data_IF_848658311529
#
_entry.id   IF_848658311529
#
_cell.length_a   1.000
_cell.length_b   1.000
_cell.length_c   1.000
_cell.angle_alpha   90.00
_cell.angle_beta   90.00
_cell.angle_gamma   90.00
#
_symmetry.space_group_name_H-M   'P 1'
#
loop_
_entity.id
_entity.type
_entity.pdbx_description
1 polymer ?
#
# COMPACT_ATOMS: atom_id res chain seq x y z
N UNK A 1 -11.54 -20.81 3.95
CA UNK A 1 -11.77 -19.63 4.09
C UNK A 1 -13.20 -19.61 3.38
N UNK A 2 -14.27 -18.93 4.23
CA UNK A 2 -15.81 -18.83 3.61
C UNK A 2 -15.88 -17.53 3.02
N UNK A 3 -14.98 -17.91 1.71
CA UNK A 3 -15.40 -16.48 0.71
C UNK A 3 -16.95 -16.28 0.23
N UNK A 4 -18.14 -15.61 0.19
CA UNK A 4 -19.32 -15.38 -0.50
C UNK A 4 -19.40 -15.66 -1.66
N UNK A 5 -19.66 -16.00 -2.56
CA UNK A 5 -20.00 -15.48 -3.89
C UNK A 5 -20.74 -14.47 -4.23
N UNK A 6 -20.67 -13.45 -4.68
CA UNK A 6 -21.61 -12.57 -4.98
C UNK A 6 -21.52 -12.05 -6.14
N UNK A 7 -23.00 -11.78 -7.05
CA UNK A 7 -23.17 -11.28 -8.28
C UNK A 7 -23.61 -9.37 -8.33
N UNK A 8 -23.44 -8.96 -8.99
CA UNK A 8 -23.74 -7.98 -9.71
C UNK A 8 -24.01 -7.55 -10.79
N UNK A 9 -25.17 -7.13 -11.61
CA UNK A 9 -25.42 -7.15 -12.85
C UNK A 9 -24.87 -5.16 -13.42
N UNK A 10 -25.11 -5.09 -14.73
CA UNK A 10 -24.57 -4.16 -15.12
C UNK A 10 -25.34 -3.61 -14.69
N UNK A 11 -24.39 -2.22 -14.32
CA UNK A 11 -24.91 -0.93 -13.68
C UNK A 11 -25.09 -0.44 -12.25
N UNK A 12 -24.86 -1.74 -11.74
CA UNK A 12 -25.20 -2.00 -10.42
C UNK A 12 -23.77 -1.49 -9.77
N UNK A 13 -24.13 -0.79 -8.61
CA UNK A 13 -23.09 -0.12 -7.60
C UNK A 13 -22.60 -1.05 -6.56
N UNK A 14 -21.65 -1.09 -6.14
CA UNK A 14 -20.73 -2.59 -5.87
C UNK A 14 -20.13 -2.15 -4.19
N UNK A 15 -20.53 -0.48 -4.05
CA UNK A 15 -20.28 0.52 -3.42
C UNK A 15 -20.60 1.82 -3.43
N UNK A 16 -20.35 2.60 -2.50
CA UNK A 16 -20.09 4.21 -2.73
C UNK A 16 -19.14 4.65 -2.14
N UNK A 17 -18.71 6.02 -2.59
CA UNK A 17 -17.58 6.15 -1.66
C UNK A 17 -18.26 6.82 -0.68
N UNK A 18 -17.29 6.75 0.44
CA UNK A 18 -17.90 7.38 1.48
C UNK A 18 -18.52 5.93 2.82
N UNK A 19 -19.02 5.24 2.31
CA UNK A 19 -19.50 4.15 2.55
C UNK A 19 -18.72 3.09 3.52
N UNK A 20 -19.13 2.60 4.86
CA UNK A 20 -18.84 2.37 6.13
C UNK A 20 -18.25 0.77 5.75
N UNK A 21 -19.27 -0.02 5.07
CA UNK A 21 -18.63 -1.22 4.79
C UNK A 21 -16.96 -1.65 4.39
N UNK A 22 -16.59 -2.98 4.90
CA UNK A 22 -15.22 -3.08 4.88
C UNK A 22 -14.62 -4.45 3.78
N UNK A 23 -15.61 -4.75 3.81
CA UNK A 23 -15.59 -6.24 2.76
C UNK A 23 -14.87 -5.63 0.99
N UNK A 24 -14.00 -6.88 1.05
CA UNK A 24 -13.37 -6.64 -0.59
C UNK A 24 -13.89 -8.04 -1.34
N UNK A 25 -14.14 -7.53 -2.26
CA UNK A 25 -14.34 -7.93 -3.44
C UNK A 25 -12.86 -8.58 -4.90
N UNK A 26 -12.98 -9.82 -5.00
CA UNK A 26 -12.19 -10.41 -6.28
C UNK A 26 -13.24 -11.11 -7.30
N UNK A 27 -12.85 -9.89 -8.38
CA UNK A 27 -13.42 -10.33 -9.77
C UNK A 27 -12.95 -11.84 -10.83
N UNK A 28 -13.84 -12.57 -10.56
CA UNK A 28 -14.12 -13.39 -11.10
C UNK A 28 -14.01 -13.95 -12.77
N UNK A 29 -15.11 -12.87 -12.85
CA UNK A 29 -15.69 -12.77 -14.51
C UNK A 29 -16.53 -11.15 -14.52
N UNK A 30 -16.64 -10.69 -15.33
CA UNK A 30 -16.89 -8.95 -15.62
C UNK A 30 -16.19 -7.92 -15.28
N UNK A 31 -16.82 -7.02 -15.33
CA UNK A 31 -16.11 -5.64 -15.36
C UNK A 31 -16.60 -4.66 -14.25
N UNK A 32 -15.50 -4.19 -14.08
CA UNK A 32 -16.50 -3.20 -12.76
C UNK A 32 -15.33 -1.34 -13.47
N UNK A 33 -15.93 -0.53 -13.10
CA UNK A 33 -15.05 1.43 -13.09
C UNK A 33 -15.24 1.64 -11.63
N UNK A 34 -14.48 2.19 -11.42
CA UNK A 34 -14.40 2.92 -10.41
C UNK A 34 -14.30 4.35 -10.60
N UNK A 35 -14.96 5.18 -9.99
CA UNK A 35 -14.93 6.35 -9.55
C UNK A 35 -14.77 7.21 -8.07
N UNK A 36 -13.84 8.17 -8.64
CA UNK A 36 -13.59 9.36 -7.29
C UNK A 36 -15.01 10.00 -7.73
N UNK A 37 -15.46 11.05 -6.30
CA UNK A 37 -16.16 11.82 -6.75
C UNK A 37 -15.21 13.24 -6.19
N UNK A 38 -15.42 14.13 -6.76
CA UNK A 38 -14.54 15.14 -6.20
C UNK A 38 -15.72 16.59 -7.06
N UNK A 39 -15.94 17.45 -6.24
CA UNK A 39 -16.33 19.29 -5.91
C UNK A 39 -18.28 18.57 -7.02
N UNK A 40 -18.62 17.47 -6.41
CA UNK A 40 -19.49 17.36 -7.29
C UNK A 40 -19.39 16.03 -8.63
N UNK A 41 -18.41 16.53 -8.97
CA UNK A 41 -17.79 15.44 -10.49
C UNK A 41 -17.71 14.36 -10.10
N UNK A 42 -18.39 12.99 -11.23
CA UNK A 42 -17.33 11.53 -10.31
C UNK A 42 -16.42 11.57 -11.96
N UNK A 43 -15.23 11.38 -11.50
CA UNK A 43 -14.43 11.26 -12.42
C UNK A 43 -13.83 9.65 -12.57
N UNK A 44 -14.15 9.00 -13.54
CA UNK A 44 -13.02 7.56 -13.54
C UNK A 44 -11.37 7.40 -13.44
N UNK A 45 -11.19 6.91 -12.77
CA UNK A 45 -9.96 6.31 -12.65
C UNK A 45 -9.39 5.05 -13.18
N UNK A 46 -9.99 3.81 -12.60
CA UNK A 46 -9.74 2.69 -13.54
C UNK A 46 -10.72 1.84 -13.80
N UNK A 47 -10.45 0.95 -14.84
CA UNK A 47 -11.22 -0.44 -14.35
C UNK A 47 -10.75 -1.72 -14.47
N UNK A 48 -11.76 -2.18 -13.70
CA UNK A 48 -11.36 -3.55 -13.10
C UNK A 48 -11.43 -4.77 -13.75
N UNK A 49 -11.41 -5.86 -13.73
CA UNK A 49 -11.58 -7.36 -14.21
C UNK A 49 -11.00 -8.32 -13.95
N UNK A 50 -11.15 -9.66 -14.55
CA UNK A 50 -10.88 -10.58 -13.77
C UNK A 50 -9.72 -10.67 -12.99
N UNK A 51 -9.28 -11.15 -12.38
CA UNK A 51 -8.16 -11.31 -11.17
C UNK A 51 -8.21 -10.72 -10.17
N UNK A 52 -8.42 -9.16 -10.85
CA UNK A 52 -8.06 -7.69 -9.50
C UNK A 52 -9.41 -8.07 -8.80
N UNK A 53 -8.93 -7.24 -7.55
CA UNK A 53 -9.80 -6.83 -6.15
C UNK A 53 -10.10 -5.57 -6.10
N UNK A 54 -11.14 -5.06 -5.56
CA UNK A 54 -11.81 -4.12 -4.77
C UNK A 54 -11.66 -4.20 -3.70
N UNK A 55 -12.04 -2.57 -2.87
CA UNK A 55 -12.20 -2.58 -1.54
C UNK A 55 -11.33 -3.09 -0.96
N UNK A 56 -10.04 -3.50 -1.00
CA UNK A 56 -8.85 -3.73 -0.51
C UNK A 56 -8.52 -2.50 0.99
N UNK A 57 -8.65 -1.26 0.48
CA UNK A 57 -8.13 -0.23 1.40
C UNK A 57 -8.99 -0.28 2.56
N UNK A 58 -10.31 -0.02 2.56
CA UNK A 58 -11.26 -0.29 3.63
C UNK A 58 -11.03 -2.12 4.16
N UNK A 59 -11.17 -2.97 3.75
CA UNK A 59 -10.93 -3.88 4.22
C UNK A 59 -8.99 -4.04 5.14
N UNK A 60 -8.78 -3.62 4.39
CA UNK A 60 -7.05 -3.04 5.09
C UNK A 60 -6.89 -2.30 6.55
N UNK A 61 -7.12 -1.29 6.27
CA UNK A 61 -7.08 0.17 6.80
C UNK A 61 -8.43 0.56 7.67
N UNK A 62 -9.84 0.12 8.01
CA UNK A 62 -10.98 0.21 8.00
C UNK A 62 -11.39 1.39 7.97
N UNK A 63 -10.76 2.52 7.02
CA UNK A 63 -11.45 3.41 6.49
C UNK A 63 -12.55 3.28 5.75
N UNK A 64 -13.46 4.53 5.18
CA UNK A 64 -14.44 4.38 4.73
C UNK A 64 -14.30 4.36 2.71
N UNK A 65 -15.11 3.41 2.34
CA UNK A 65 -14.41 3.79 0.73
C UNK A 65 -14.21 4.90 0.33
N UNK A 66 -12.89 4.81 -0.17
CA UNK A 66 -12.33 6.40 -1.09
C UNK A 66 -12.75 6.29 -2.66
N UNK A 67 -13.91 5.71 -3.29
CA UNK A 67 -13.80 5.83 -4.11
C UNK A 67 -15.54 4.86 -4.25
N UNK A 68 -16.05 5.08 -5.29
CA UNK A 68 -17.77 4.68 -5.76
C UNK A 68 -17.09 3.76 -7.16
N UNK A 69 -17.59 2.29 -7.04
CA UNK A 69 -17.64 1.23 -7.75
C UNK A 69 -18.54 0.54 -8.51
N UNK A 70 -18.98 0.66 -9.64
CA UNK A 70 -19.76 0.47 -10.66
C UNK A 70 -19.42 -0.69 -11.55
N UNK A 71 -20.44 -1.63 -11.61
CA UNK A 71 -20.16 -2.60 -12.51
C UNK A 71 -20.67 -1.96 -13.76
N UNK A 72 -19.37 -2.33 -15.01
CA UNK A 72 -19.62 -2.06 -16.03
C UNK A 72 -19.79 -3.25 -17.19
N UNK A 73 -20.08 -4.62 -16.61
CA UNK A 73 -20.98 -5.83 -17.12
C UNK A 73 -20.92 -6.48 -15.67
N UNK A 74 -22.05 -7.84 -16.22
CA UNK A 74 -22.29 -8.53 -15.46
C UNK A 74 -21.16 -8.99 -14.52
N UNK A 75 -20.76 -8.96 -13.25
CA UNK A 75 -19.75 -9.49 -12.25
C UNK A 75 -20.39 -10.48 -11.15
N UNK A 76 -19.59 -11.81 -11.18
CA UNK A 76 -19.03 -12.91 -10.47
C UNK A 76 -18.12 -12.06 -9.37
N UNK A 77 -18.37 -12.35 -8.62
CA UNK A 77 -16.94 -11.70 -7.41
C UNK A 77 -16.77 -12.90 -6.11
N UNK A 78 -15.74 -12.74 -5.49
CA UNK A 78 -15.53 -13.30 -4.21
C UNK A 78 -15.85 -12.33 -3.25
N UNK A 79 -17.06 -12.06 -1.93
CA UNK A 79 -16.76 -11.33 -1.07
C UNK A 79 -15.86 -11.84 0.14
N UNK A 80 -14.80 -11.20 0.66
CA UNK A 80 -13.83 -11.60 1.66
C UNK A 80 -13.97 -10.22 2.86
N UNK A 81 -14.86 -10.89 3.71
CA UNK A 81 -15.28 -10.34 5.01
C UNK A 81 -13.77 -9.72 5.93
N UNK A 82 -13.16 -8.58 6.19
CA UNK A 82 -12.33 -7.73 7.13
C UNK A 82 -11.90 -8.81 8.30
N UNK A 83 -13.21 -9.74 8.76
CA UNK A 83 -12.67 -10.50 10.20
C UNK A 83 -11.36 -11.46 9.83
N UNK A 84 -11.21 -11.75 8.43
CA UNK A 84 -10.27 -13.04 7.96
C UNK A 84 -9.12 -12.25 8.49
N UNK A 85 -8.75 -10.92 8.89
CA UNK A 85 -7.14 -10.02 8.95
C UNK A 85 -6.98 -10.63 10.37
N UNK A 86 -7.69 -10.66 11.31
CA UNK A 86 -7.78 -11.23 12.83
C UNK A 86 -7.70 -12.70 12.78
N UNK A 87 -7.83 -13.36 12.08
CA UNK A 87 -8.23 -14.88 11.76
C UNK A 87 -6.83 -15.02 12.63
N UNK A 88 -6.24 -16.04 13.79
CA UNK A 88 -4.73 -16.08 14.03
C UNK A 88 -4.53 -17.32 13.13
N UNK A 89 -5.33 -18.54 12.93
CA UNK A 89 -5.24 -19.86 12.11
C UNK A 89 -4.82 -19.56 10.54
N UNK A 90 -4.93 -18.47 10.79
CA UNK A 90 -4.23 -17.38 8.95
C UNK A 90 -2.68 -17.19 9.12
N UNK A 91 -2.57 -17.27 10.90
CA UNK A 91 -1.12 -16.76 10.66
C UNK A 91 -0.41 -15.49 10.34
N UNK A 92 -1.38 -14.22 9.78
CA UNK A 92 -1.03 -13.20 9.28
C UNK A 92 0.58 -12.50 10.23
N UNK A 93 1.20 -12.28 9.33
CA UNK A 93 2.66 -11.63 10.07
C UNK A 93 2.44 -10.17 9.65
N UNK A 94 2.34 -9.78 11.33
CA UNK A 94 2.36 -7.88 11.75
C UNK A 94 3.08 -7.20 10.38
N UNK A 95 4.13 -7.27 10.41
CA UNK A 95 5.03 -6.76 9.03
C UNK A 95 4.06 -6.71 7.51
N UNK A 96 3.71 -7.78 7.24
CA UNK A 96 2.93 -7.62 5.87
C UNK A 96 1.88 -7.29 6.09
N UNK A 97 1.09 -7.19 7.05
CA UNK A 97 -0.11 -6.00 7.09
C UNK A 97 0.30 -5.01 7.08
N UNK A 98 1.78 -4.37 7.92
CA UNK A 98 2.02 -3.39 7.65
C UNK A 98 2.45 -2.67 6.63
N UNK A 99 3.29 -3.48 5.57
CA UNK A 99 3.48 -2.99 4.32
C UNK A 99 2.61 -3.19 3.46
N UNK A 100 1.36 -3.63 4.03
CA UNK A 100 -0.04 -3.35 2.81
C UNK A 100 -0.61 -2.19 3.19
N UNK A 101 -0.51 -1.87 4.38
CA UNK A 101 -1.24 -0.55 5.07
C UNK A 101 -0.23 0.75 4.12
N UNK A 102 0.56 1.08 4.51
CA UNK A 102 2.01 1.61 3.63
C UNK A 102 1.41 1.63 2.28
N UNK A 103 1.47 0.39 1.34
CA UNK A 103 1.11 0.46 -0.17
C UNK A 103 -0.49 1.33 -0.22
N UNK A 104 -1.47 0.64 0.58
CA UNK A 104 -2.65 1.55 0.51
C UNK A 104 -2.59 2.78 0.75
N UNK A 105 -2.47 3.24 2.00
CA UNK A 105 -1.99 5.05 1.72
C UNK A 105 -1.50 5.89 0.90
N UNK A 106 -0.29 5.30 0.29
CA UNK A 106 0.31 5.86 -1.15
C UNK A 106 -0.49 5.79 -2.05
N UNK A 107 -1.76 4.83 -2.38
CA UNK A 107 -2.18 4.48 -3.78
C UNK A 107 -3.47 5.87 -3.44
N UNK A 108 -3.65 5.71 -2.02
CA UNK A 108 -4.77 6.98 -1.50
C UNK A 108 -4.30 8.57 -1.63
N UNK A 109 -3.22 8.60 -1.00
CA UNK A 109 -2.70 9.81 -1.49
C UNK A 109 -2.47 10.15 -2.94
N UNK A 110 -2.01 9.16 -3.98
CA UNK A 110 -1.72 9.94 -5.34
C UNK A 110 -2.59 10.05 -6.05
N UNK A 111 -3.91 8.90 -5.35
CA UNK A 111 -5.49 8.70 -6.35
C UNK A 111 -6.02 10.43 -6.17
N UNK A 112 -6.11 10.86 -5.05
CA UNK A 112 -6.39 11.91 -4.25
C UNK A 112 -5.47 13.16 -5.37
N UNK A 113 -4.22 13.18 -5.17
CA UNK A 113 -3.48 13.69 -6.14
C UNK A 113 -4.08 14.14 -7.68
N UNK A 114 -4.43 13.00 -8.16
CA UNK A 114 -4.40 12.84 -9.76
C UNK A 114 -5.84 13.20 -9.65
N UNK A 115 -6.74 13.27 -8.51
CA UNK A 115 -8.45 14.17 -8.67
C UNK A 115 -8.18 15.49 -8.34
N UNK A 116 -7.17 15.78 -7.88
CA UNK A 116 -7.17 17.10 -7.85
C UNK A 116 -6.15 17.85 -9.01
N UNK A 117 -5.56 17.42 -9.60
CA UNK A 117 -4.95 17.57 -11.17
C UNK A 117 -6.40 17.44 -12.07
N UNK A 118 -7.41 16.76 -11.88
CA UNK A 118 -8.29 15.98 -13.28
C UNK A 118 -8.65 17.51 -12.98
N UNK A 119 -9.56 18.35 -12.34
CA UNK A 119 -10.55 19.15 -11.58
C UNK A 119 -10.05 20.45 -12.70
N UNK A 120 -8.31 21.12 -12.45
CA UNK A 120 -7.68 21.90 -12.97
C UNK A 120 -7.13 23.09 -11.87
N UNK A 121 -6.45 23.55 -11.70
CA UNK A 121 -5.89 24.70 -10.89
C UNK A 121 -7.13 25.71 -10.51
N UNK A 122 -8.14 25.45 -9.90
CA UNK A 122 -8.62 26.47 -8.61
C UNK A 122 -8.03 26.01 -7.38
N UNK A 123 -7.43 27.30 -6.79
CA UNK A 123 -6.68 27.25 -5.75
C UNK A 123 -7.65 27.19 -4.56
N UNK A 124 -7.81 26.31 -2.80
CA UNK A 124 -8.83 26.08 -2.52
C UNK A 124 -8.95 27.39 -1.98
N UNK A 125 -9.71 28.23 -2.83
CA UNK A 125 -10.44 29.47 -1.90
C UNK A 125 -11.27 29.24 -0.48
N UNK A 126 -10.93 29.21 0.67
CA UNK A 126 -11.34 29.62 1.55
C UNK A 126 -12.73 30.18 1.63
N UNK A 127 -14.11 29.01 1.41
CA UNK A 127 -15.33 29.99 1.15
C UNK A 127 -15.86 29.93 2.28
N UNK A 128 -15.66 31.00 3.35
CA UNK A 128 -16.82 31.21 4.44
C UNK A 128 -17.99 30.95 3.53
N UNK A 129 -18.71 30.20 3.91
CA UNK A 129 -20.27 30.38 4.08
C UNK A 129 -20.58 28.63 4.62
N UNK A 130 -21.17 27.97 5.10
CA UNK A 130 -22.79 28.85 5.77
C UNK A 130 -22.90 28.06 7.34
N UNK A 131 -22.88 28.75 7.92
CA UNK A 131 -23.62 28.69 9.07
C UNK A 131 -24.59 28.95 8.57
N UNK A 132 -25.81 28.28 9.37
CA UNK A 132 -27.68 28.03 9.83
C UNK A 132 -27.88 27.34 8.37
N UNK A 133 -27.90 26.13 8.76
CA UNK A 133 -29.92 25.42 8.55
C UNK A 133 -29.92 24.79 9.77
N UNK A 134 -31.21 25.29 10.76
CA UNK A 134 -31.64 24.08 11.39
C UNK A 134 -32.40 23.10 10.65
N UNK A 135 -32.11 22.15 11.24
CA UNK A 135 -32.89 20.83 10.82
C UNK A 135 -34.38 20.78 11.57
N UNK A 136 -35.30 20.73 11.31
CA UNK A 136 -36.54 20.63 11.90
C UNK A 136 -36.39 19.53 12.77
N UNK A 137 -36.10 19.41 13.91
CA UNK A 137 -36.37 17.91 15.01
C UNK A 137 -37.92 16.62 14.61
N UNK A 138 -37.67 15.87 13.98
CA UNK A 138 -39.11 14.94 14.33
C UNK A 138 -39.56 15.08 15.83
N UNK A 139 -40.44 14.19 16.24
CA UNK A 139 -41.23 14.68 17.69
C UNK A 139 -40.53 13.67 18.89
N UNK A 140 -40.66 14.26 19.70
CA UNK A 140 -40.40 14.39 20.77
C UNK A 140 -40.75 13.02 21.82
N UNK A 141 -39.93 11.93 21.28
CA UNK A 141 -40.67 11.07 23.24
C UNK A 141 -39.34 10.51 23.57
N UNK A 142 -39.14 11.41 24.53
CA UNK A 142 -38.03 11.19 25.88
C UNK A 142 -36.96 9.65 25.44
N UNK A 143 -35.93 10.13 25.51
CA UNK A 143 -34.48 9.57 26.61
C UNK A 143 -33.65 10.78 26.28
N UNK A 144 -32.51 10.98 27.43
CA UNK A 144 -32.23 11.98 27.77
C UNK A 144 -30.81 12.15 27.26
N UNK A 145 -30.64 13.80 26.37
CA UNK A 145 -29.91 14.28 25.21
C UNK A 145 -28.45 14.45 26.23
N UNK A 146 -27.20 13.76 26.27
CA UNK A 146 -26.05 14.29 26.56
C UNK A 146 -25.78 15.52 25.13
N UNK A 147 -24.99 16.65 25.75
CA UNK A 147 -25.05 17.62 25.55
C UNK A 147 -23.68 17.50 24.41
N UNK A 148 -22.89 16.49 23.69
CA UNK A 148 -21.79 16.36 23.51
C UNK A 148 -21.58 17.37 22.05
N UNK A 149 -20.54 17.76 22.19
CA UNK A 149 -20.37 18.81 20.25
C UNK A 149 -19.43 18.19 20.25
N UNK A 150 -19.36 17.76 18.88
CA UNK A 150 -18.54 17.09 17.95
C UNK A 150 -17.65 17.67 16.66
N UNK A 151 -16.27 17.87 16.83
CA UNK A 151 -15.54 17.89 15.52
C UNK A 151 -14.92 17.23 14.90
N UNK A 152 -15.80 17.36 13.31
CA UNK A 152 -14.96 16.70 12.66
C UNK A 152 -13.76 16.96 12.07
N UNK A 153 -12.70 15.96 11.98
CA UNK A 153 -10.99 16.40 10.98
C UNK A 153 -11.54 15.91 9.72
N UNK A 154 -11.24 16.68 8.85
CA UNK A 154 -11.16 16.04 7.35
C UNK A 154 -9.66 16.69 6.72
N UNK A 155 -9.22 15.57 6.03
CA UNK A 155 -7.69 16.03 5.37
C UNK A 155 -6.32 15.41 5.53
N UNK A 156 -5.73 16.17 5.57
CA UNK A 156 -4.08 15.74 5.98
C UNK A 156 -4.60 16.50 7.77
N UNK A 157 -3.95 15.40 8.55
CA UNK A 157 -3.84 15.96 10.31
C UNK A 157 -2.04 15.92 10.32
N UNK A 158 -1.44 17.49 10.26
CA UNK A 158 -0.52 17.54 10.10
C UNK A 158 0.12 18.35 11.06
N UNK A 159 1.35 18.84 11.26
CA UNK A 159 2.17 20.01 11.98
C UNK A 159 1.23 21.47 11.74
N UNK A 160 0.50 21.86 10.65
CA UNK A 160 -0.02 23.00 10.00
C UNK A 160 -1.19 23.25 10.87
N UNK A 161 -2.11 21.47 11.04
CA UNK A 161 -3.22 21.25 11.69
C UNK A 161 -3.35 21.61 13.01
N UNK A 162 -2.34 21.44 13.93
CA UNK A 162 -2.46 21.05 15.10
C UNK A 162 -2.73 22.57 15.95
N UNK A 163 -2.15 23.74 15.53
CA UNK A 163 -2.63 24.96 16.17
C UNK A 163 -4.19 25.59 15.60
N UNK A 164 -4.34 25.49 14.28
CA UNK A 164 -6.06 25.63 14.08
C UNK A 164 -7.04 25.10 15.07
N UNK A 165 -6.66 23.85 15.43
CA UNK A 165 -7.12 22.98 16.44
C UNK A 165 -7.53 23.13 17.90
N UNK A 166 -6.16 23.26 18.06
CA UNK A 166 -5.72 23.73 19.17
C UNK A 166 -6.92 25.03 19.24
N UNK A 167 -6.51 26.06 18.68
CA UNK A 167 -7.40 27.20 18.73
C UNK A 167 -8.71 27.16 18.84
N UNK A 168 -9.48 26.16 18.28
CA UNK A 168 -11.11 25.44 18.34
C UNK A 168 -11.23 25.06 19.45
N UNK A 169 -10.47 24.11 19.85
CA UNK A 169 -11.02 23.59 21.14
C UNK A 169 -10.70 24.48 22.19
N UNK A 170 -10.09 25.69 22.71
CA UNK A 170 -10.20 26.66 22.95
C UNK A 170 -11.49 27.34 23.03
N UNK A 171 -11.73 28.02 21.66
CA UNK A 171 -12.97 28.80 21.19
C UNK A 171 -14.21 28.19 21.43
N UNK A 172 -14.21 26.82 21.60
CA UNK A 172 -15.38 25.96 22.36
C UNK A 172 -15.91 26.06 23.49
N UNK A 173 -15.00 26.83 24.85
CA UNK A 173 -15.12 27.01 25.74
C UNK A 173 -16.36 26.10 26.61
N UNK A 174 -14.93 24.86 26.72
CA UNK A 174 -15.77 23.78 26.84
C UNK A 174 -16.16 23.73 28.42
N UNK A 175 -17.67 23.75 28.68
CA UNK A 175 -18.14 23.63 30.12
C UNK A 175 -18.05 22.54 30.95
N UNK A 176 -17.72 22.74 32.46
CA UNK A 176 -17.61 21.27 32.93
C UNK A 176 -18.32 19.84 32.59
N UNK A 177 -19.45 19.68 31.93
CA UNK A 177 -20.52 18.94 31.82
C UNK A 177 -20.96 18.61 30.20
N UNK A 178 -19.54 19.25 29.18
CA UNK A 178 -19.89 19.23 28.03
C UNK A 178 -18.51 18.17 27.35
N UNK A 179 -19.39 17.38 26.72
CA UNK A 179 -18.53 16.42 26.08
C UNK A 179 -18.01 16.45 24.72
N UNK A 180 -16.86 16.69 24.12
CA UNK A 180 -15.87 17.04 23.14
C UNK A 180 -15.75 15.76 22.57
N UNK A 181 -16.13 15.22 20.82
CA UNK A 181 -16.02 14.39 20.39
C UNK A 181 -14.85 14.82 19.65
N UNK A 182 -13.77 14.34 19.07
CA UNK A 182 -12.96 15.04 18.06
C UNK A 182 -12.87 13.83 16.88
N UNK A 183 -14.00 13.79 16.30
CA UNK A 183 -13.74 12.95 14.84
C UNK A 183 -12.67 12.99 13.62
N UNK A 184 -12.29 11.62 13.63
CA UNK A 184 -11.63 10.96 12.89
C UNK A 184 -11.62 10.83 11.26
N UNK A 185 -13.07 10.37 11.33
CA UNK A 185 -13.44 9.57 10.08
C UNK A 185 -13.01 9.86 8.61
N UNK A 186 -12.65 11.46 8.58
CA UNK A 186 -12.34 11.56 7.18
C UNK A 186 -11.08 12.24 6.97
N UNK A 187 -10.07 11.76 7.41
CA UNK A 187 -8.86 12.47 8.01
C UNK A 187 -8.40 11.25 7.01
N UNK A 188 -7.19 11.72 5.69
CA UNK A 188 -6.72 10.98 5.22
C UNK A 188 -5.25 10.63 5.12
N UNK A 189 -4.53 11.19 5.91
CA UNK A 189 -3.08 11.25 6.35
C UNK A 189 -3.16 11.54 8.14
N UNK A 190 -1.91 10.94 8.50
CA UNK A 190 -1.03 11.93 9.59
C UNK A 190 -0.20 11.89 10.06
N UNK A 191 0.68 13.03 10.13
CA UNK A 191 2.18 13.44 10.17
C UNK A 191 2.70 12.84 11.69
N UNK A 192 4.12 12.85 11.86
CA UNK A 192 4.48 12.39 13.28
C UNK A 192 4.00 13.65 14.22
N UNK A 193 4.04 14.86 13.60
CA UNK A 193 3.33 15.78 14.73
C UNK A 193 2.35 15.40 15.24
N UNK A 194 1.25 15.12 14.30
CA UNK A 194 -0.17 15.19 14.18
C UNK A 194 -0.06 13.83 15.41
N UNK A 195 0.86 12.54 15.13
CA UNK A 195 0.39 11.42 15.92
C UNK A 195 1.10 11.88 17.29
N UNK A 196 1.97 12.73 17.57
CA UNK A 196 2.21 12.62 18.81
C UNK A 196 1.29 13.95 19.54
N UNK A 197 0.67 14.81 18.59
CA UNK A 197 -0.46 15.78 19.60
C UNK A 197 -1.33 15.00 20.25
N UNK A 198 -1.87 13.89 18.87
CA UNK A 198 -2.93 12.92 19.97
C UNK A 198 -2.75 12.52 20.66
N UNK A 199 -0.90 11.58 20.89
CA UNK A 199 -0.47 11.10 21.81
C UNK A 199 -0.95 11.85 23.17
N UNK A 200 -0.61 13.47 22.84
CA UNK A 200 -0.40 14.25 24.17
C UNK A 200 -1.81 14.76 24.72
N UNK A 201 -3.36 14.57 23.85
CA UNK A 201 -4.60 14.40 24.37
C UNK A 201 -5.00 13.48 24.76
N UNK A 202 -4.74 12.04 24.18
CA UNK A 202 -4.90 10.88 25.21
C UNK A 202 -4.22 11.13 26.74
N UNK A 203 -3.28 11.14 26.97
CA UNK A 203 -2.63 11.59 28.50
C UNK A 203 -2.67 12.86 29.16
N UNK A 204 -4.06 13.64 28.56
CA UNK A 204 -3.97 14.97 29.49
C UNK A 204 -5.38 14.84 29.88
N UNK A 205 -5.26 15.18 30.94
CA UNK A 205 -6.62 15.37 32.33
C UNK A 205 -8.32 15.82 31.27
N UNK A 206 -8.48 15.79 30.51
CA UNK A 206 -9.36 16.05 29.62
C UNK A 206 -9.95 15.11 28.90
N UNK A 207 -9.45 13.91 28.81
CA UNK A 207 -9.84 12.61 27.94
C UNK A 207 -9.86 12.19 29.17
N UNK A 208 -9.06 11.98 30.08
CA UNK A 208 -8.99 11.05 31.42
C UNK A 208 -10.78 11.20 32.01
N UNK A 209 -11.07 12.81 32.25
CA UNK A 209 -11.91 12.65 32.99
C UNK A 209 -13.13 12.66 32.42
N UNK A 210 -12.81 12.14 30.61
CA UNK A 210 -14.02 11.69 29.51
C UNK A 210 -14.54 13.41 29.27
N UNK A 211 -13.92 14.46 29.11
CA UNK A 211 -14.12 15.36 28.72
C UNK A 211 -13.82 15.90 27.38
N UNK A 212 -13.17 14.87 26.69
CA UNK A 212 -12.76 15.07 25.21
C UNK A 212 -13.04 13.20 25.15
N UNK A 213 -13.64 13.12 23.85
CA UNK A 213 -13.65 11.75 23.59
C UNK A 213 -13.00 11.60 22.16
N UNK A 214 -12.40 10.52 21.66
CA UNK A 214 -11.56 10.53 20.12
C UNK A 214 -12.38 9.58 19.99
N UNK A 215 -12.93 10.26 18.72
CA UNK A 215 -13.61 8.52 18.23
C UNK A 215 -12.95 8.49 16.45
N UNK A 216 -13.47 7.36 15.56
CA UNK A 216 -12.64 7.01 14.62
C UNK A 216 -11.08 6.66 14.01
N UNK A 217 -10.61 6.52 15.68
CA UNK A 217 -8.85 6.45 15.88
C UNK A 217 -8.33 5.37 14.63
N UNK A 218 -9.06 4.68 13.81
CA UNK A 218 -8.37 3.49 13.14
C UNK A 218 -7.17 3.89 12.52
N UNK A 219 -7.18 5.23 12.18
CA UNK A 219 -6.13 5.61 10.94
C UNK A 219 -5.01 5.85 11.85
N UNK A 220 -5.05 6.26 13.49
CA UNK A 220 -3.66 6.49 14.04
C UNK A 220 -3.33 5.23 14.43
N UNK A 221 -4.44 4.39 14.64
CA UNK A 221 -4.09 3.11 15.30
C UNK A 221 -3.24 2.21 13.81
N UNK A 222 -3.75 2.75 12.90
CA UNK A 222 -2.53 2.14 11.77
C UNK A 222 -1.69 2.30 10.93
N UNK A 223 -1.45 4.30 11.27
CA UNK A 223 0.09 4.15 11.15
C UNK A 223 0.98 3.70 12.33
N UNK A 224 0.56 3.98 13.71
CA UNK A 224 1.40 3.53 14.89
C UNK A 224 1.25 1.64 14.52
N UNK A 225 0.34 1.40 14.44
CA UNK A 225 0.45 -0.29 14.04
C UNK A 225 1.42 -0.59 12.91
N UNK A 226 1.50 0.08 11.55
CA UNK A 226 2.32 -0.08 10.52
C UNK A 226 3.56 0.09 10.99
N UNK A 227 4.27 0.59 11.54
CA UNK A 227 5.55 1.09 11.96
C UNK A 227 5.58 -0.25 13.65
N UNK A 228 5.17 -0.47 14.19
CA UNK A 228 5.33 -1.40 15.08
C UNK A 228 5.92 -3.20 14.50
N UNK A 229 4.81 -3.34 13.30
CA UNK A 229 4.93 -4.13 12.79
C UNK A 229 6.47 -4.85 11.74
N UNK A 230 6.79 -3.30 11.65
CA UNK A 230 8.41 -3.16 10.73
C UNK A 230 9.37 -2.99 11.70
N UNK A 231 9.17 -2.79 13.11
CA UNK A 231 9.97 -2.26 14.35
C UNK A 231 10.16 -3.95 14.74
N UNK A 232 9.31 -4.68 15.16
CA UNK A 232 9.61 -5.95 15.10
C UNK A 232 10.47 -6.44 14.07
N UNK A 233 10.65 -6.58 13.24
CA UNK A 233 11.60 -7.06 12.01
C UNK A 233 12.80 -6.32 12.70
N UNK A 234 13.03 -5.11 12.51
CA UNK A 234 14.07 -4.21 13.04
C UNK A 234 14.63 -4.86 14.46
N UNK A 235 14.06 -5.05 15.52
CA UNK A 235 14.46 -5.36 16.61
C UNK A 235 15.21 -7.42 16.48
N UNK A 236 14.43 -7.68 15.40
CA UNK A 236 14.88 -9.08 15.50
C UNK A 236 15.92 -9.51 14.56
N UNK A 237 16.47 -8.36 13.73
CA UNK A 237 17.42 -8.84 12.93
C UNK A 237 18.37 -7.31 12.97
N UNK A 238 20.00 -7.77 12.76
CA UNK A 238 20.78 -6.69 13.20
C UNK A 238 20.79 -5.93 11.71
N UNK A 239 19.56 -5.35 11.51
CA UNK A 239 19.02 -4.22 10.08
C UNK A 239 20.36 -3.06 10.13
N UNK A 240 21.60 -3.07 9.11
CA UNK A 240 22.04 -2.11 8.85
C UNK A 240 21.15 -0.70 9.01
N UNK A 241 21.81 0.11 9.29
CA UNK A 241 21.67 2.24 9.09
C UNK A 241 22.16 2.68 8.10
N UNK A 242 21.64 3.44 7.13
CA UNK A 242 22.18 3.88 6.35
C UNK A 242 21.67 5.57 6.57
N UNK A 243 23.06 6.12 6.96
CA UNK A 243 22.38 7.40 6.98
C UNK A 243 23.08 8.42 5.50
N UNK A 244 22.11 9.41 5.51
CA UNK A 244 21.56 9.95 4.46
C UNK A 244 21.92 11.66 4.80
N UNK A 245 22.65 12.59 3.91
CA UNK A 245 23.02 13.57 4.12
C UNK A 245 21.67 14.48 3.40
N UNK A 246 21.66 16.27 3.92
CA UNK A 246 20.87 16.25 2.51
C UNK A 246 21.64 17.08 1.85
N UNK A 247 19.87 16.72 0.38
CA UNK A 247 20.25 16.38 -1.01
C UNK A 247 20.99 15.22 -1.18
N UNK A 248 21.36 14.41 -0.42
CA UNK A 248 22.09 12.90 -1.18
C UNK A 248 21.02 11.93 -1.72
N UNK A 249 20.55 11.82 -3.04
CA UNK A 249 20.09 10.85 -3.36
C UNK A 249 20.11 8.67 -2.94
N UNK A 250 19.23 8.87 -2.08
CA UNK A 250 18.74 7.39 -1.58
C UNK A 250 18.44 6.44 -2.65
N UNK A 251 17.38 6.52 -3.67
CA UNK A 251 17.31 5.71 -4.82
C UNK A 251 17.36 6.23 -6.02
N UNK A 252 18.53 5.91 -7.57
CA UNK A 252 18.17 6.60 -8.57
C UNK A 252 16.94 6.02 -9.07
N UNK A 253 16.48 6.13 -9.67
CA UNK A 253 15.11 6.18 -10.99
C UNK A 253 15.76 5.19 -12.27
N UNK A 254 15.50 3.81 -12.63
CA UNK A 254 15.83 2.96 -13.15
C UNK A 254 16.88 2.19 -12.57
N UNK A 255 17.23 1.94 -11.49
CA UNK A 255 18.54 1.55 -10.51
C UNK A 255 17.78 0.51 -10.29
N UNK A 256 18.36 -1.01 -11.03
CA UNK A 256 18.33 -2.34 -10.81
C UNK A 256 18.36 -3.07 -9.06
N UNK A 257 17.34 -2.67 -8.25
CA UNK A 257 18.10 -2.37 -6.53
C UNK A 257 16.90 -3.33 -6.11
N UNK A 258 17.37 -4.26 -5.09
CA UNK A 258 16.38 -4.87 -4.44
C UNK A 258 16.38 -4.91 -2.70
N UNK A 259 16.44 -3.53 -2.49
CA UNK A 259 16.38 -3.08 -1.09
C UNK A 259 15.34 -2.18 -0.82
N UNK A 260 14.31 -1.90 0.49
CA UNK A 260 13.48 -1.11 1.24
C UNK A 260 14.25 -0.42 1.98
N UNK A 261 13.50 0.91 2.67
CA UNK A 261 14.22 1.63 3.35
C UNK A 261 13.03 2.16 4.46
N UNK A 262 13.27 1.50 5.59
CA UNK A 262 12.18 2.21 6.14
C UNK A 262 12.81 3.44 6.71
N UNK A 263 12.21 4.33 6.96
CA UNK A 263 12.65 6.04 7.85
C UNK A 263 12.38 5.84 9.17
N UNK A 264 13.74 6.30 9.23
CA UNK A 264 13.88 6.66 11.23
C UNK A 264 13.52 7.64 11.42
N UNK A 265 13.92 8.65 10.67
CA UNK A 265 14.18 9.95 11.33
C UNK A 265 14.78 10.91 9.60
N UNK A 266 14.76 12.09 9.39
CA UNK A 266 14.56 13.03 8.13
C UNK A 266 13.55 12.87 7.30
N UNK A 267 13.77 13.55 6.15
CA UNK A 267 12.48 13.98 4.89
C UNK A 267 12.77 13.71 3.99
N UNK A 268 12.64 12.81 3.14
CA UNK A 268 12.63 12.47 1.57
C UNK A 268 11.52 12.56 0.72
N UNK A 269 12.13 13.50 -0.65
CA UNK A 269 11.52 13.79 -1.43
C UNK A 269 11.27 12.60 -2.75
N UNK A 270 10.24 12.13 -3.17
CA UNK A 270 10.00 10.70 -3.86
C UNK A 270 9.57 11.82 -5.11
N UNK A 271 10.83 11.90 -5.82
CA UNK A 271 10.46 12.46 -7.41
C UNK A 271 10.36 11.79 -8.77
N UNK A 272 10.13 11.86 -9.77
CA UNK A 272 10.10 10.81 -11.32
C UNK A 272 10.65 12.02 -12.30
N UNK A 273 11.94 11.82 -12.69
CA UNK A 273 12.48 12.76 -13.67
C UNK A 273 11.53 12.23 -14.82
N UNK A 274 11.62 12.84 -15.71
CA UNK A 274 10.59 13.04 -17.45
C UNK A 274 11.03 14.14 -18.30
N UNK A 275 10.44 13.57 -19.25
CA UNK A 275 11.28 14.54 -20.49
C UNK A 275 10.83 16.28 -20.39
N UNK A 276 9.71 16.20 -19.54
CA UNK A 276 9.08 17.65 -19.35
C UNK A 276 9.81 17.95 -18.38
N UNK A 277 9.85 17.27 -17.39
CA UNK A 277 10.85 18.00 -16.21
C UNK A 277 10.51 17.03 -15.07
N UNK A 278 11.05 17.23 -13.51
CA UNK A 278 10.73 16.26 -12.77
C UNK A 278 9.16 16.46 -11.63
N UNK A 279 8.57 15.41 -11.45
CA UNK A 279 7.24 15.52 -10.98
C UNK A 279 7.45 14.87 -9.47
N UNK A 280 6.81 15.47 -8.27
CA UNK A 280 6.97 14.96 -7.46
C UNK A 280 5.74 14.18 -6.87
N UNK A 281 6.40 13.14 -6.60
CA UNK A 281 5.31 11.52 -6.58
C UNK A 281 4.56 11.85 -5.05
N UNK A 282 5.86 11.93 -4.65
CA UNK A 282 5.33 11.98 -2.72
C UNK A 282 6.40 12.35 -2.00
N UNK A 283 6.25 12.39 -0.59
CA UNK A 283 7.03 12.62 0.81
C UNK A 283 7.12 11.34 1.46
N UNK A 284 8.50 11.10 2.05
CA UNK A 284 8.29 9.98 3.34
C UNK A 284 8.85 10.67 4.15
N UNK A 285 8.65 10.41 5.67
CA UNK A 285 8.72 10.75 6.69
C UNK A 285 9.03 9.43 8.14
N UNK A 286 9.68 9.93 9.05
CA UNK A 286 9.79 8.86 9.80
C UNK A 286 8.49 7.86 9.97
N UNK A 287 9.05 6.34 10.05
CA UNK A 287 7.64 5.46 9.71
C UNK A 287 7.08 4.78 8.79
N UNK A 288 7.74 6.51 7.46
CA UNK A 288 7.59 5.48 5.85
C UNK A 288 8.48 4.42 5.22
N UNK A 289 7.54 4.00 4.40
CA UNK A 289 8.15 2.80 3.55
C UNK A 289 8.84 2.74 2.34
N UNK A 290 9.88 3.47 1.59
CA UNK A 290 10.12 3.64 0.35
C UNK A 290 11.28 2.32 -0.49
N UNK A 291 11.06 2.22 -1.76
CA UNK A 291 11.50 1.10 -2.50
C UNK A 291 10.98 -0.04 -2.19
N UNK A 292 9.99 -0.31 -1.28
CA UNK A 292 9.26 -1.26 -1.17
C UNK A 292 8.81 -1.96 -2.91
N UNK A 293 8.65 -1.36 -3.44
CA UNK A 293 7.78 -1.72 -4.76
C UNK A 293 8.93 -2.65 -5.58
N UNK A 294 10.08 -2.61 -5.48
CA UNK A 294 11.01 -3.11 -6.14
C UNK A 294 11.42 -4.65 -5.88
N UNK A 295 11.45 -4.34 -4.19
CA UNK A 295 11.45 -5.54 -3.02
C UNK A 295 10.67 -6.61 -3.34
N UNK A 296 9.61 -5.83 -3.36
CA UNK A 296 8.24 -7.09 -3.19
C UNK A 296 7.60 -7.76 -4.59
N UNK A 297 8.14 -6.54 -5.75
CA UNK A 297 7.61 -6.82 -7.12
C UNK A 297 8.78 -6.61 -7.99
N UNK A 298 9.16 -7.87 -8.64
CA UNK A 298 10.39 -7.25 -9.25
C UNK A 298 9.95 -6.12 -10.43
N UNK A 299 11.57 -5.46 -10.57
CA UNK A 299 11.17 -4.39 -11.37
C UNK A 299 11.82 -3.02 -11.17
N UNK A 300 12.66 -1.91 -11.87
CA UNK A 300 13.81 -1.09 -11.70
C UNK A 300 12.95 -0.18 -10.53
N UNK A 301 13.46 0.80 -9.99
CA UNK A 301 13.13 1.65 -9.61
C UNK A 301 12.55 2.86 -9.93
N UNK A 302 11.06 2.98 -9.56
CA UNK A 302 10.22 3.51 -10.54
C UNK A 302 9.95 5.71 -10.13
N UNK A 303 11.17 6.01 -9.22
CA UNK A 303 11.12 7.23 -9.44
C UNK A 303 12.85 7.33 -8.29
N UNK A 304 12.99 8.45 -8.06
CA UNK A 304 14.66 8.64 -7.47
C UNK A 304 13.81 9.85 -5.89
N UNK A 305 14.61 9.48 -5.08
CA UNK A 305 14.46 9.76 -4.00
C UNK A 305 15.85 10.43 -3.14
N UNK A 306 15.44 11.41 -2.56
CA UNK A 306 16.52 12.61 -2.38
C UNK A 306 16.14 12.82 -1.06
N UNK A 307 16.97 13.49 -0.04
CA UNK A 307 16.77 13.75 1.48
C UNK A 307 16.62 15.26 0.96
N UNK A 308 15.43 15.82 1.33
CA UNK A 308 15.33 17.49 1.74
C UNK A 308 15.91 18.02 3.52
N UNK A 309 16.19 16.54 4.35
CA UNK A 309 16.59 16.79 5.52
C UNK A 309 17.23 15.78 5.81
N UNK A 310 18.24 16.25 6.39
CA UNK A 310 19.40 14.96 6.80
C UNK A 310 18.61 13.58 7.76
N UNK A 311 18.96 12.26 7.18
CA UNK A 311 18.60 11.56 8.46
C UNK A 311 18.69 10.14 8.00
N UNK A 312 18.34 9.54 9.13
CA UNK A 312 18.76 7.83 8.99
C UNK A 312 17.47 6.67 8.69
N UNK A 313 17.84 5.60 7.43
CA UNK A 313 16.75 4.54 7.42
C UNK A 313 17.84 3.70 7.50
N UNK A 314 16.97 2.63 7.77
CA UNK A 314 16.81 1.19 8.06
C UNK A 314 16.84 0.40 6.51
N UNK A 315 18.21 -0.16 6.44
CA UNK A 315 18.20 -0.91 4.95
C UNK A 315 17.73 -2.26 4.68
N UNK A 316 16.45 -2.73 4.16
CA UNK A 316 16.28 -4.15 4.22
C UNK A 316 16.37 -4.77 3.11
N UNK A 317 17.43 -5.51 2.63
CA UNK A 317 17.69 -6.29 1.53
C UNK A 317 16.43 -7.49 1.57
N UNK A 318 16.12 -8.40 0.09
CA UNK A 318 15.43 -9.27 -0.29
C UNK A 318 16.14 -10.34 0.56
N UNK A 319 17.18 -10.36 1.54
CA UNK A 319 17.53 -11.57 2.64
C UNK A 319 16.79 -11.28 3.80
N UNK A 320 16.52 -10.29 4.46
CA UNK A 320 16.05 -10.18 5.77
C UNK A 320 14.51 -9.75 5.48
N UNK A 321 14.00 -9.74 4.08
CA UNK A 321 12.77 -9.55 3.22
C UNK A 321 12.22 -10.84 3.62
N UNK A 322 12.48 -12.05 2.88
CA UNK A 322 12.54 -13.36 2.31
C UNK A 322 12.79 -14.17 3.64
N UNK A 323 13.31 -14.13 4.40
CA UNK A 323 13.81 -14.27 6.25
C UNK A 323 12.33 -14.74 6.88
N UNK A 324 11.02 -13.25 6.33
CA UNK A 324 9.51 -12.85 7.20
C UNK A 324 8.77 -13.53 6.09
N UNK A 325 8.39 -13.96 5.01
CA UNK A 325 8.16 -13.95 4.21
C UNK A 325 7.07 -15.47 3.84
N UNK A 326 7.80 -16.44 4.54
CA UNK A 326 7.62 -17.77 4.72
C UNK A 326 6.23 -17.79 5.89
N UNK A 327 6.21 -16.78 6.47
CA UNK A 327 4.97 -16.56 7.83
C UNK A 327 3.87 -15.96 6.77
N UNK A 328 3.40 -15.66 5.46
CA UNK A 328 2.60 -15.12 5.16
C UNK A 328 1.78 -16.23 4.63
N UNK A 329 0.48 -15.57 4.56
CA UNK A 329 -0.11 -16.98 3.30
C UNK A 329 -0.36 -16.36 2.35
N UNK A 330 0.02 -17.67 0.92
CA UNK A 330 0.12 -17.13 -0.14
C UNK A 330 -1.15 -15.80 -0.77
N UNK A 331 -2.36 -16.25 -0.74
CA UNK A 331 -3.24 -15.23 -1.00
C UNK A 331 -3.13 -13.77 -0.34
N UNK A 332 -2.43 -13.61 0.66
CA UNK A 332 -1.95 -12.44 1.13
C UNK A 332 -0.37 -11.80 0.34
N UNK A 333 0.39 -12.39 0.48
CA UNK A 333 1.14 -11.58 -0.26
C UNK A 333 0.77 -11.51 -1.89
N UNK A 334 -0.11 -12.21 -2.70
CA UNK A 334 -0.60 -11.83 -4.11
C UNK A 334 -1.40 -10.42 -3.61
N UNK A 335 -1.99 -10.47 -2.46
CA UNK A 335 -3.01 -9.07 -2.39
C UNK A 335 -1.87 -7.83 -2.36
N UNK A 336 -0.93 -8.08 -1.38
CA UNK A 336 0.48 -7.30 -1.55
C UNK A 336 0.93 -7.00 -3.13
N UNK A 337 1.41 -8.29 -3.88
CA UNK A 337 1.93 -7.65 -4.80
C UNK A 337 0.85 -7.03 -6.38
N UNK A 338 -0.25 -7.21 -5.69
CA UNK A 338 -1.60 -6.42 -6.82
C UNK A 338 -1.30 -5.45 -5.80
N UNK A 339 -1.12 -4.74 -4.63
CA UNK A 339 -0.91 -3.49 -4.00
C UNK A 339 0.03 -2.41 -5.15
N UNK A 340 1.07 -3.63 -4.96
CA UNK A 340 2.48 -2.97 -5.55
C UNK A 340 1.69 -2.72 -6.82
N UNK A 341 1.50 -3.37 -7.66
CA UNK A 341 1.61 -2.61 -8.98
C UNK A 341 0.15 -1.94 -9.00
N UNK A 342 -1.04 -1.85 -8.43
CA UNK A 342 -1.58 -0.51 -8.58
C UNK A 342 -1.16 0.86 -7.92
N UNK A 343 -0.33 1.09 -6.80
CA UNK A 343 0.56 2.09 -7.17
C UNK A 343 1.36 2.54 -8.00
N UNK A 344 1.79 1.41 -9.19
CA UNK A 344 2.83 1.42 -9.97
C UNK A 344 1.59 2.14 -10.57
N UNK A 345 0.73 1.77 -11.34
CA UNK A 345 0.40 2.20 -12.41
C UNK A 345 -0.78 3.37 -11.82
N UNK A 346 -0.78 4.02 -10.21
CA UNK A 346 -1.75 4.88 -10.11
C UNK A 346 -0.73 6.28 -10.32
N UNK A 347 0.66 5.87 -10.08
CA UNK A 347 1.63 6.72 -10.15
C UNK A 347 2.03 7.62 -11.76
N UNK A 348 2.05 6.22 -12.71
CA UNK A 348 2.07 6.44 -14.14
C UNK A 348 0.54 7.13 -14.21
N UNK A 349 -0.20 7.34 -14.24
CA UNK A 349 -1.64 8.36 -14.75
C UNK A 349 -1.11 9.36 -14.17
N UNK A 350 -0.58 9.39 -12.82
CA UNK A 350 -0.36 10.87 -12.35
C UNK A 350 0.41 11.89 -13.53
N UNK A 351 1.89 10.86 -13.58
CA UNK A 351 2.57 11.00 -14.81
C UNK A 351 2.31 11.62 -16.01
N UNK A 352 1.64 11.17 -16.61
CA UNK A 352 0.74 10.84 -18.25
C UNK A 352 -0.48 12.12 -17.70
N UNK A 353 -1.22 12.34 -16.99
CA UNK A 353 -1.73 13.51 -16.79
C UNK A 353 -1.04 14.78 -16.34
N UNK A 354 0.00 15.00 -15.55
CA UNK A 354 0.85 16.11 -16.18
C UNK A 354 1.58 16.79 -17.20
N UNK A 355 2.08 15.52 -18.43
CA UNK A 355 2.02 15.72 -19.38
C UNK A 355 1.12 16.33 -20.32
N UNK A 356 -0.19 16.11 -19.90
CA UNK A 356 -1.07 16.26 -20.53
C UNK A 356 -1.50 15.23 -22.23
N UNK A 357 -1.15 13.96 -21.44
CA UNK A 357 -1.25 12.47 -22.23
C UNK A 357 -2.75 12.26 -21.99
N UNK A 358 -3.12 11.62 -23.04
CA UNK A 358 -4.73 11.10 -23.28
C UNK A 358 -4.95 9.76 -22.09
N UNK A 359 -5.54 9.65 -20.74
CA UNK A 359 -5.44 8.99 -19.49
C UNK A 359 -6.31 7.62 -19.88
N UNK A 360 -6.94 7.41 -21.49
CA UNK A 360 -8.09 6.81 -21.67
C UNK A 360 -6.77 5.56 -22.49
N UNK A 361 -6.20 5.62 -23.07
CA UNK A 361 -4.96 4.41 -23.42
C UNK A 361 -4.62 3.71 -22.29
N UNK A 362 -4.80 2.26 -22.54
CA UNK A 362 -4.38 1.04 -21.56
C UNK A 362 -2.68 1.58 -21.47
N UNK A 363 -2.57 1.89 -19.97
CA UNK A 363 -1.37 1.62 -19.53
C UNK A 363 -0.49 -0.12 -19.82
N UNK A 364 0.53 0.52 -20.92
CA UNK A 364 1.54 -0.63 -21.58
C UNK A 364 1.66 -1.62 -20.32
N UNK A 365 1.70 -3.33 -20.83
CA UNK A 365 2.10 -4.10 -19.75
C UNK A 365 3.62 -3.47 -19.43
N UNK A 366 3.78 -3.41 -18.34
CA UNK A 366 5.22 -3.13 -17.77
C UNK A 366 5.62 -4.27 -17.91
N UNK A 367 7.12 -4.13 -18.89
CA UNK A 367 8.35 -5.46 -18.82
C UNK A 367 7.98 -5.76 -17.26
N UNK A 368 7.44 -6.51 -17.36
CA UNK A 368 7.63 -7.06 -15.80
C UNK A 368 8.72 -8.04 -15.64
N UNK A 369 10.07 -8.04 -15.40
CA UNK A 369 10.86 -8.83 -16.37
C UNK A 369 10.56 -10.10 -15.58
N UNK A 370 9.92 -10.90 -14.65
CA UNK A 370 10.17 -12.08 -14.32
C UNK A 370 8.95 -12.23 -13.32
N UNK A 371 8.03 -12.65 -13.14
CA UNK A 371 7.52 -13.14 -11.85
C UNK A 371 7.63 -14.19 -11.09
N UNK A 372 8.44 -14.31 -9.52
CA UNK A 372 8.92 -15.47 -8.72
C UNK A 372 7.56 -15.20 -7.96
N UNK A 373 6.36 -16.12 -7.92
CA UNK A 373 5.70 -16.99 -7.10
C UNK A 373 6.49 -17.70 -6.19
N UNK A 374 6.34 -16.94 -5.06
CA UNK A 374 6.71 -18.06 -3.68
C UNK A 374 5.15 -18.78 -3.30
N UNK A 375 5.67 -20.25 -3.38
CA UNK A 375 4.66 -20.85 -2.25
C UNK A 375 5.49 -20.84 -1.06
N UNK A 376 4.62 -19.90 0.08
CA UNK A 376 5.05 -20.23 1.32
C UNK A 376 4.77 -21.03 2.22
N UNK A 377 3.84 -21.89 1.80
CA UNK A 377 3.16 -22.95 1.94
C UNK A 377 4.21 -24.46 1.76
N UNK A 378 5.64 -24.16 0.94
CA UNK A 378 6.68 -25.24 1.09
C UNK A 378 7.66 -24.26 0.44
N UNK A 379 8.68 -23.86 2.04
CA UNK A 379 9.52 -23.52 1.67
C UNK A 379 10.80 -23.84 0.68
N UNK A 380 11.39 -23.19 -0.22
CA UNK A 380 12.35 -23.51 -0.88
C UNK A 380 11.75 -24.25 -2.54
N UNK A 381 9.99 -23.87 -2.61
CA UNK A 381 9.72 -23.84 -4.23
C UNK A 381 9.58 -22.68 -4.56
N UNK A 382 10.08 -22.43 -6.62
CA UNK A 382 9.76 -21.02 -6.45
C UNK A 382 9.29 -21.30 -7.78
N UNK A 383 8.06 -20.88 -8.07
CA UNK A 383 7.02 -20.93 -9.32
C UNK A 383 7.99 -20.00 -10.62
N UNK A 384 8.12 -19.99 -11.21
CA UNK A 384 8.87 -19.03 -12.02
C UNK A 384 7.69 -18.40 -13.42
N UNK A 385 7.34 -17.45 -13.83
CA UNK A 385 6.83 -17.01 -14.30
C UNK A 385 7.06 -15.92 -15.97
N UNK A 386 6.76 -15.68 -17.01
CA UNK A 386 7.10 -14.45 -17.85
C UNK A 386 8.11 -15.19 -18.46
N UNK A 387 8.89 -13.95 -18.72
CA UNK A 387 10.41 -14.01 -19.22
C UNK A 387 11.80 -14.40 -18.51
N UNK A 388 12.61 -14.38 -18.78
CA UNK A 388 13.94 -14.72 -17.69
C UNK A 388 14.97 -14.48 -18.31
N UNK A 389 15.08 -12.85 -18.22
CA UNK A 389 16.29 -12.10 -18.41
C UNK A 389 17.70 -11.84 -17.24
N UNK A 390 18.61 -11.24 -17.45
CA UNK A 390 19.63 -11.39 -16.94
C UNK A 390 19.33 -10.94 -15.45
N UNK A 391 18.74 -9.17 -15.45
CA UNK A 391 18.68 -9.25 -13.85
C UNK A 391 17.23 -9.65 -13.11
N UNK A 392 16.63 -10.56 -14.06
CA UNK A 392 15.87 -11.52 -13.00
C UNK A 392 16.28 -12.46 -12.55
N UNK A 393 17.28 -13.29 -13.17
CA UNK A 393 18.40 -14.70 -12.53
C UNK A 393 18.84 -13.87 -11.53
N UNK A 394 19.62 -12.74 -11.51
CA UNK A 394 20.44 -11.83 -10.44
C UNK A 394 19.74 -12.11 -9.17
N UNK A 395 17.86 -11.50 -9.08
CA UNK A 395 17.55 -11.57 -8.06
C UNK A 395 16.99 -12.85 -8.08
N UNK A 396 16.55 -14.03 -8.72
CA UNK A 396 16.39 -15.32 -8.51
C UNK A 396 17.76 -15.78 -7.50
N UNK A 397 18.57 -15.46 -7.89
CA UNK A 397 19.66 -15.83 -7.03
C UNK A 397 20.28 -15.95 -5.58
N UNK A 398 19.24 -14.29 -5.63
CA UNK A 398 19.58 -13.72 -4.10
C UNK A 398 18.48 -14.39 -3.00
N UNK A 399 17.41 -15.25 -3.98
CA UNK A 399 16.73 -16.16 -3.34
C UNK A 399 17.42 -17.38 -3.00
N UNK A 400 17.62 -17.70 -3.82
CA UNK A 400 18.28 -19.37 -4.13
C UNK A 400 19.48 -18.99 -3.01
N UNK A 401 20.29 -17.82 -2.90
CA UNK A 401 21.80 -18.15 -1.94
C UNK A 401 20.72 -18.02 -0.26
N UNK A 402 19.60 -17.66 -0.39
CA UNK A 402 19.44 -17.33 1.27
C UNK A 402 19.14 -19.18 1.62
N UNK A 403 18.24 -19.75 0.65
CA UNK A 403 17.63 -21.03 0.98
C UNK A 403 18.82 -21.68 0.97
N UNK A 404 19.91 -21.73 0.53
CA UNK A 404 21.16 -22.38 0.90
C UNK A 404 22.22 -22.32 2.16
N UNK A 405 21.79 -20.72 2.78
CA UNK A 405 22.08 -20.72 4.24
C UNK A 405 21.15 -20.95 5.37
N UNK A 406 20.10 -21.19 4.73
CA UNK A 406 19.17 -22.39 5.37
C UNK A 406 19.34 -23.52 5.59
N UNK A 407 20.41 -23.98 4.54
CA UNK A 407 21.15 -25.46 4.53
C UNK A 407 19.82 -26.52 4.02
N UNK A 408 19.12 -26.03 3.25
CA UNK A 408 18.25 -26.33 2.93
C UNK A 408 18.80 -27.22 1.66
N UNK A 409 18.39 -28.91 1.46
CA UNK A 409 18.99 -30.16 0.86
C UNK A 409 18.53 -30.11 -0.44
N UNK A 410 17.22 -29.82 -1.00
CA UNK A 410 16.37 -29.19 -2.02
C UNK A 410 15.46 -28.12 -2.09
N UNK A 411 15.76 -27.60 -3.51
CA UNK A 411 14.94 -26.49 -3.86
C UNK A 411 14.50 -27.17 -5.46
N UNK A 412 12.91 -26.44 -5.11
CA UNK A 412 12.08 -26.97 -6.69
C UNK A 412 12.41 -25.28 -7.51
N UNK A 413 12.55 -25.57 -8.82
CA UNK A 413 12.03 -24.39 -9.78
C UNK A 413 10.85 -25.04 -10.72
N UNK A 414 9.95 -24.40 -10.43
CA UNK A 414 8.97 -24.73 -11.34
C UNK A 414 9.11 -23.79 -12.52
N UNK A 415 9.20 -23.77 -13.60
CA UNK A 415 9.67 -22.59 -14.61
C UNK A 415 8.58 -23.30 -16.12
N UNK A 416 7.10 -24.18 -15.48
CA UNK A 416 6.00 -24.40 -16.13
C UNK A 416 5.09 -23.45 -16.62
N UNK A 417 5.29 -21.85 -16.47
CA UNK A 417 5.09 -20.57 -16.94
C UNK A 417 5.86 -19.75 -17.33
N UNK A 418 7.32 -20.39 -17.43
CA UNK A 418 8.44 -19.36 -18.57
C UNK A 418 7.33 -19.40 -19.86
N UNK A 419 7.66 -18.18 -20.21
CA UNK A 419 7.06 -18.19 -21.88
C UNK A 419 8.88 -17.46 -22.79
N UNK A 420 9.70 -17.33 -21.99
CA UNK A 420 11.36 -16.99 -22.75
C UNK A 420 12.01 -17.13 -21.95
N UNK A 421 13.63 -17.10 -22.53
CA UNK A 421 14.55 -16.98 -21.58
C UNK A 421 15.67 -16.77 -22.64
N UNK A 422 16.24 -15.41 -22.14
CA UNK A 422 17.54 -14.94 -22.62
C UNK A 422 19.00 -15.36 -22.80
N UNK A 423 19.51 -15.58 -23.57
CA UNK A 423 20.74 -16.06 -23.38
C UNK A 423 21.64 -16.14 -22.27
N UNK A 424 21.95 -14.55 -22.18
CA UNK A 424 22.23 -14.15 -20.79
C UNK A 424 21.64 -14.66 -19.41
N UNK A 425 20.85 -14.89 -19.74
CA UNK A 425 19.48 -15.73 -18.21
C UNK A 425 20.16 -16.67 -18.34
N UNK A 426 19.93 -17.88 -19.18
CA UNK A 426 20.78 -19.20 -19.65
C UNK A 426 21.89 -19.48 -18.81
N UNK A 427 23.16 -18.66 -19.20
CA UNK A 427 24.46 -18.93 -18.98
C UNK A 427 24.15 -18.29 -17.13
N UNK A 428 23.53 -17.38 -16.56
CA UNK A 428 23.36 -17.10 -15.05
C UNK A 428 22.94 -18.36 -14.34
N UNK A 429 21.39 -18.63 -14.74
CA UNK A 429 20.90 -19.98 -14.07
C UNK A 429 22.18 -21.53 -14.27
N UNK A 430 22.84 -21.52 -15.34
CA UNK A 430 23.31 -22.75 -15.19
C UNK A 430 24.54 -22.35 -13.99
N UNK A 431 25.59 -21.17 -14.00
CA UNK A 431 26.64 -20.99 -13.16
C UNK A 431 26.33 -21.39 -12.11
N UNK A 432 24.63 -20.73 -11.34
CA UNK A 432 24.25 -20.69 -9.76
C UNK A 432 23.32 -22.00 -9.70
N UNK A 433 23.06 -22.89 -10.91
CA UNK A 433 22.82 -24.46 -10.50
C UNK A 433 24.16 -25.18 -10.53
N UNK A 434 25.37 -24.94 -10.66
CA UNK A 434 26.56 -25.56 -10.31
C UNK A 434 27.23 -25.13 -9.26
N UNK A 435 26.91 -24.36 -9.13
CA UNK A 435 27.52 -23.22 -7.64
C UNK A 435 26.76 -23.93 -6.59
N UNK A 436 25.34 -24.46 -6.71
CA UNK A 436 24.37 -25.10 -5.72
C UNK A 436 24.98 -26.27 -5.47
N UNK A 437 25.14 -26.96 -6.43
CA UNK A 437 25.41 -28.29 -6.43
C UNK A 437 26.75 -28.64 -5.77
N UNK A 438 27.84 -27.85 -6.15
CA UNK A 438 28.94 -27.97 -5.23
C UNK A 438 28.88 -27.74 -3.80
N UNK A 439 28.11 -26.84 -3.35
CA UNK A 439 27.73 -26.79 -2.18
C UNK A 439 26.65 -27.97 -1.35
N UNK A 440 26.16 -29.03 -2.08
CA UNK A 440 25.36 -30.26 -1.82
C UNK A 440 24.39 -29.74 -1.67
N UNK A 441 23.36 -28.91 -2.31
CA UNK A 441 21.95 -28.17 -2.60
C UNK A 441 21.70 -29.26 -3.70
N UNK A 442 20.46 -29.97 -3.74
CA UNK A 442 19.81 -30.48 -4.79
C UNK A 442 18.57 -29.48 -5.24
N UNK A 443 18.46 -29.39 -7.12
CA UNK A 443 18.03 -28.63 -7.58
C UNK A 443 17.24 -29.08 -8.58
N UNK A 444 15.43 -29.16 -8.35
CA UNK A 444 14.99 -30.32 -9.40
C UNK A 444 14.14 -28.87 -10.00
N UNK A 445 14.43 -29.12 -11.54
CA UNK A 445 13.67 -27.97 -12.53
C UNK A 445 12.66 -28.66 -12.68
N UNK A 446 11.40 -28.07 -13.29
CA UNK A 446 9.83 -28.82 -13.65
C UNK A 446 9.96 -27.51 -14.67
N UNK A 447 10.29 -28.01 -16.16
CA UNK A 447 9.71 -27.29 -17.08
C UNK A 447 8.55 -28.18 -18.12
N UNK A 448 8.06 -27.57 -19.30
CA UNK A 448 7.96 -27.99 -20.31
C UNK A 448 8.81 -28.98 -21.33
N UNK A 449 8.35 -30.32 -21.44
CA UNK A 449 9.72 -31.07 -21.61
C UNK A 449 10.54 -30.24 -22.78
N UNK A 450 9.52 -29.32 -24.17
CA UNK A 450 10.47 -28.71 -24.64
C UNK A 450 11.62 -27.50 -24.44
N UNK A 451 11.36 -27.53 -23.20
CA UNK A 451 12.09 -25.96 -22.16
C UNK A 451 13.24 -27.15 -21.61
N UNK A 452 13.01 -27.87 -21.15
CA UNK A 452 14.03 -28.72 -20.28
C UNK A 452 15.59 -28.90 -20.73
N UNK A 453 15.17 -29.88 -22.10
CA UNK A 453 16.65 -30.14 -23.14
C UNK A 453 17.44 -29.23 -23.50
N UNK A 454 16.48 -28.07 -23.66
CA UNK A 454 17.24 -26.49 -24.19
C UNK A 454 17.79 -25.88 -23.36
N UNK A 455 17.52 -26.03 -21.82
CA UNK A 455 18.34 -25.34 -20.95
C UNK A 455 19.80 -25.66 -20.45
N UNK A 456 19.74 -26.87 -20.33
CA UNK A 456 20.71 -27.67 -20.05
C UNK A 456 22.02 -28.53 -20.96
N UNK A 457 21.75 -27.95 -22.31
CA UNK A 457 22.78 -29.13 -23.13
C UNK A 457 23.51 -27.75 -23.88
#
# INVERSE_FOLDING_TARGET
MDTRLVRFNKGDVIFKSGETSRNMYIIRTGTAKVLIEKEGRQIPITELGKGQYVGEMSFLTGVKRSATVIAETNIMANEIPPNILDDEHLGLSSWAVSIAKVLVRRIRTTTEQLGEYMIGHETPTITEAQAAAAVPLPDRSAVRQEQARRLFLKGKFTEKSIDPIKNKIRELKLKPDTILILDFSDVIDIDQAGINYIFSLIKSNDVAENRIRIENMQLIRDKVLSIQGLQNIMAKTHIPIKHVDKGELLIKQGALEHVMYVVKNGSFTISRETETGTIQLAKAESGDVIGEMSLIKEGIRSADVIADKPGTVHVLDVRDFYNNVYNVPGWFLELIRGLVQRLRNTNEMLIRFERGENLSEPLGNWNLPLGIVLDSTKPGKFALSGVLNLPNIQYLVHLLKYEMMKKRKEIILDMSKVTKIDPSARAALQDVYQKMRRMGTDIKVRAPEENVEKLFK
#
